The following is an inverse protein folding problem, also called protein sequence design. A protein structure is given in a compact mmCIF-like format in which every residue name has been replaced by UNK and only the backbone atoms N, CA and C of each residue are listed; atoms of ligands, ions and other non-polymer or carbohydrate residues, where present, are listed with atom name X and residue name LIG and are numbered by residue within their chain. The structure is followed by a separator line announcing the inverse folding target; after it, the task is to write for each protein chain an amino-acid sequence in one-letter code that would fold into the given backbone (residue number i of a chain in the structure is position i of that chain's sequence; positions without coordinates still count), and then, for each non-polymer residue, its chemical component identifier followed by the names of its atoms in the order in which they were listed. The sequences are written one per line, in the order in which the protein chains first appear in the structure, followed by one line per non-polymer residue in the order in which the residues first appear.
data_IF_240924391083
#
_entry.id   IF_240924391083
#
_cell.length_a   1.000
_cell.length_b   1.000
_cell.length_c   1.000
_cell.angle_alpha   90.00
_cell.angle_beta   90.00
_cell.angle_gamma   90.00
#
_symmetry.space_group_name_H-M   'P 1'
#
loop_
_entity.id
_entity.type
_entity.pdbx_description
1 polymer ?
#
# COMPACT_ATOMS: atom_id res chain seq x y z
N UNK A 1 -22.71 -30.47 -18.57
CA UNK A 1 -22.18 -30.12 -16.94
C UNK A 1 -21.10 -29.53 -16.30
N UNK A 2 -19.75 -29.59 -17.40
CA UNK A 2 -18.77 -28.98 -16.60
C UNK A 2 -18.48 -27.63 -16.98
N UNK A 3 -18.97 -26.29 -17.98
CA UNK A 3 -19.29 -25.35 -17.80
C UNK A 3 -19.59 -24.68 -16.16
N UNK A 4 -20.85 -25.20 -15.72
CA UNK A 4 -21.27 -24.81 -14.25
C UNK A 4 -20.15 -24.93 -13.22
N UNK A 5 -19.30 -26.39 -13.14
CA UNK A 5 -18.65 -26.51 -12.54
C UNK A 5 -17.06 -25.60 -12.62
N UNK A 6 -17.06 -24.92 -13.61
CA UNK A 6 -15.97 -24.00 -13.83
C UNK A 6 -16.52 -22.61 -13.41
N UNK A 7 -17.65 -22.42 -13.51
CA UNK A 7 -17.74 -21.17 -12.73
C UNK A 7 -18.33 -20.99 -11.47
N UNK A 8 -18.34 -22.28 -10.57
CA UNK A 8 -18.69 -22.13 -9.44
C UNK A 8 -17.34 -21.83 -8.44
N UNK A 9 -16.41 -22.38 -9.31
CA UNK A 9 -14.65 -22.65 -8.84
C UNK A 9 -14.14 -21.53 -9.29
N UNK A 10 -14.67 -20.77 -9.92
CA UNK A 10 -14.20 -19.15 -10.02
C UNK A 10 -14.67 -18.30 -9.43
N UNK A 11 -15.96 -18.19 -9.40
CA UNK A 11 -16.37 -17.42 -8.33
C UNK A 11 -16.15 -17.62 -6.66
N UNK A 12 -15.81 -19.13 -6.25
CA UNK A 12 -15.64 -19.02 -5.10
C UNK A 12 -13.81 -19.02 -5.04
N UNK A 13 -13.15 -18.90 -6.15
CA UNK A 13 -11.92 -18.38 -6.03
C UNK A 13 -11.54 -16.39 -6.13
N UNK A 14 -12.43 -16.15 -6.36
CA UNK A 14 -12.64 -14.62 -6.17
C UNK A 14 -13.21 -14.10 -5.37
N UNK A 15 -13.71 -15.04 -4.80
CA UNK A 15 -14.69 -14.69 -3.32
C UNK A 15 -14.06 -14.93 -2.53
N UNK A 16 -12.65 -15.86 -2.40
CA UNK A 16 -11.60 -16.14 -1.29
C UNK A 16 -10.88 -14.73 -1.74
N UNK A 17 -10.22 -14.23 -3.11
CA UNK A 17 -9.22 -13.21 -2.93
C UNK A 17 -9.75 -11.91 -2.61
N UNK A 18 -11.22 -11.98 -2.80
CA UNK A 18 -11.64 -10.71 -1.85
C UNK A 18 -11.36 -10.77 -0.03
N UNK A 19 -11.63 -11.15 -0.23
CA UNK A 19 -11.61 -12.07 1.51
C UNK A 19 -10.00 -11.38 2.09
N UNK A 20 -9.09 -12.33 1.31
CA UNK A 20 -8.03 -12.46 1.63
C UNK A 20 -7.36 -10.83 1.72
N UNK A 21 -7.74 -9.96 0.62
CA UNK A 21 -7.33 -8.63 0.38
C UNK A 21 -8.29 -7.76 1.10
N UNK A 22 -9.25 -8.20 1.48
CA UNK A 22 -9.60 -7.05 3.36
C UNK A 22 -8.69 -7.61 4.23
N UNK A 23 -8.52 -8.67 4.63
CA UNK A 23 -7.75 -9.01 5.78
C UNK A 23 -6.78 -8.39 5.51
N UNK A 24 -5.72 -8.35 4.27
CA UNK A 24 -4.81 -7.18 4.54
C UNK A 24 -4.76 -6.13 5.04
N UNK A 25 -5.90 -5.77 3.83
CA UNK A 25 -6.48 -4.29 4.17
C UNK A 25 -6.24 -4.04 5.33
N UNK A 26 -6.77 -4.66 7.10
CA UNK A 26 -7.44 -4.42 7.76
C UNK A 26 -5.90 -4.82 8.26
N UNK A 27 -4.93 -5.58 8.67
CA UNK A 27 -3.97 -6.00 8.96
C UNK A 27 -3.10 -4.48 8.85
N UNK A 28 -2.99 -4.09 7.74
CA UNK A 28 -1.86 -2.67 6.92
C UNK A 28 -2.83 -1.83 7.91
N UNK A 29 -3.79 -1.13 8.39
CA UNK A 29 -4.23 -0.40 9.03
C UNK A 29 -3.82 -0.32 10.67
N UNK A 30 -4.02 -1.34 11.03
CA UNK A 30 -3.74 -1.78 12.49
C UNK A 30 -2.28 -1.44 12.45
N UNK A 31 -1.48 -1.57 11.70
CA UNK A 31 -0.01 -1.73 11.54
C UNK A 31 0.38 -0.11 11.70
N UNK A 32 -0.12 0.41 10.56
CA UNK A 32 -0.10 2.12 10.24
C UNK A 32 -0.86 2.65 11.46
N UNK A 33 -1.71 2.52 12.31
CA UNK A 33 -2.16 2.81 13.63
C UNK A 33 -1.15 3.18 14.51
N UNK A 34 -0.34 1.54 14.74
CA UNK A 34 0.84 1.14 15.84
C UNK A 34 1.93 2.18 15.47
N UNK A 35 2.23 2.01 13.88
CA UNK A 35 3.54 2.83 13.91
C UNK A 35 3.21 4.43 13.60
N UNK A 36 2.05 4.86 13.68
CA UNK A 36 1.84 6.62 13.97
C UNK A 36 1.37 6.44 15.67
N UNK A 37 1.59 5.69 16.32
CA UNK A 37 1.44 5.94 17.68
C UNK A 37 2.96 6.23 18.49
N UNK A 38 4.16 5.39 17.93
CA UNK A 38 5.30 5.29 18.07
C UNK A 38 6.26 6.39 17.07
N UNK A 39 5.59 7.06 16.14
CA UNK A 39 6.02 7.90 15.75
C UNK A 39 6.61 9.12 16.21
N UNK A 40 7.36 10.02 16.17
CA UNK A 40 7.37 11.56 16.81
C UNK A 40 6.55 12.08 16.61
N UNK A 41 5.90 12.78 17.81
CA UNK A 41 4.72 13.62 17.89
C UNK A 41 5.85 15.13 17.96
N UNK A 42 5.35 16.34 16.79
CA UNK A 42 6.26 17.28 16.77
C UNK A 42 5.82 18.07 18.15
N UNK A 43 6.91 18.01 19.06
CA UNK A 43 6.96 18.87 20.22
C UNK A 43 7.09 20.10 19.88
N UNK A 44 5.88 20.86 20.09
CA UNK A 44 5.61 22.26 19.64
C UNK A 44 6.81 23.29 20.37
N UNK A 45 7.71 22.75 21.10
CA UNK A 45 8.87 23.49 21.83
C UNK A 45 10.30 23.13 20.76
N UNK A 46 10.26 21.75 19.84
CA UNK A 46 11.42 21.43 19.13
C UNK A 46 11.21 22.14 17.80
N UNK A 47 10.18 22.54 17.50
CA UNK A 47 10.25 23.44 16.20
C UNK A 47 10.94 24.63 16.11
N UNK A 48 10.79 25.01 17.20
CA UNK A 48 11.28 26.56 17.10
C UNK A 48 13.46 26.19 16.77
N UNK A 49 13.73 25.49 17.28
CA UNK A 49 15.10 24.95 17.45
C UNK A 49 15.62 24.35 16.27
N UNK A 50 14.97 23.64 15.81
CA UNK A 50 15.23 22.63 14.65
C UNK A 50 15.16 23.11 13.15
N UNK A 51 14.59 24.66 13.04
CA UNK A 51 14.17 25.18 11.89
C UNK A 51 15.51 26.11 11.70
N UNK A 52 16.10 26.10 12.65
CA UNK A 52 17.71 27.12 13.01
C UNK A 52 18.86 26.42 12.71
N UNK A 53 18.76 24.99 12.71
CA UNK A 53 19.80 23.98 13.10
C UNK A 53 19.02 22.69 12.47
N UNK A 54 19.59 21.71 11.62
CA UNK A 54 19.19 20.41 11.34
C UNK A 54 19.34 19.29 11.64
N UNK A 55 19.10 19.14 12.85
CA UNK A 55 19.50 17.88 13.66
C UNK A 55 18.72 17.01 14.19
N UNK A 56 17.18 17.10 13.48
CA UNK A 56 15.84 16.08 13.30
C UNK A 56 16.54 14.64 13.21
N UNK A 57 16.89 14.57 12.55
CA UNK A 57 17.14 13.23 12.46
C UNK A 57 18.52 12.34 12.97
N UNK A 58 19.05 13.27 13.29
CA UNK A 58 19.96 12.78 14.63
C UNK A 58 19.54 12.30 15.97
N UNK A 59 18.56 13.40 16.48
CA UNK A 59 17.94 13.69 17.44
C UNK A 59 16.84 12.31 17.71
N UNK A 60 16.93 11.70 16.99
CA UNK A 60 15.54 10.05 16.65
C UNK A 60 15.98 9.74 17.23
N UNK A 61 15.33 9.00 18.35
CA UNK A 61 15.88 7.11 18.57
C UNK A 61 15.85 6.17 17.87
N UNK A 62 16.41 5.13 17.51
CA UNK A 62 16.57 4.35 16.75
C UNK A 62 15.05 3.29 16.74
N UNK A 63 14.03 3.29 17.40
CA UNK A 63 12.86 2.78 17.41
C UNK A 63 11.74 4.02 16.84
N UNK A 64 12.26 5.33 17.12
CA UNK A 64 11.27 6.55 15.94
C UNK A 64 11.65 6.44 14.59
N UNK A 65 12.84 6.09 14.34
CA UNK A 65 13.40 5.81 12.84
C UNK A 65 12.78 4.55 12.39
N UNK A 66 12.81 3.52 12.92
CA UNK A 66 12.02 2.47 12.62
C UNK A 66 10.57 2.31 12.31
N UNK A 67 9.68 3.10 13.29
CA UNK A 67 8.25 3.50 13.32
C UNK A 67 8.01 4.27 12.05
N UNK A 68 9.07 5.33 11.75
CA UNK A 68 8.83 6.20 10.52
C UNK A 68 8.55 5.16 9.35
N UNK A 69 9.99 4.33 8.88
CA UNK A 69 10.19 3.67 7.83
C UNK A 69 8.72 2.74 7.78
N UNK A 70 8.47 1.93 8.72
CA UNK A 70 7.78 1.05 9.00
C UNK A 70 6.45 1.98 8.46
N UNK A 71 5.87 3.04 9.05
CA UNK A 71 4.96 3.93 8.47
C UNK A 71 4.89 4.10 7.06
N UNK A 72 5.70 4.32 6.82
CA UNK A 72 6.18 4.67 4.99
C UNK A 72 6.01 3.34 4.03
N UNK A 73 6.39 2.47 4.47
CA UNK A 73 6.04 0.96 3.88
C UNK A 73 4.33 0.88 4.14
N UNK A 74 4.27 0.88 5.23
CA UNK A 74 2.34 0.22 5.21
C UNK A 74 2.02 1.62 4.46
N UNK A 75 2.12 2.54 4.13
CA UNK A 75 1.40 3.83 3.58
C UNK A 75 1.32 3.29 1.93
N UNK A 76 2.73 2.31 1.85
CA UNK A 76 2.94 2.19 0.51
C UNK A 76 1.92 0.82 -0.08
N UNK A 77 2.01 0.15 1.20
CA UNK A 77 0.91 -1.08 0.96
C UNK A 77 -0.39 -0.48 0.92
N UNK A 78 -1.17 -0.07 1.41
CA UNK A 78 -1.96 0.09 1.55
C UNK A 78 -2.67 0.98 0.13
N UNK A 79 -1.77 1.97 -0.14
CA UNK A 79 -2.03 2.61 -1.49
C UNK A 79 -1.74 1.13 -2.96
N UNK A 80 -1.33 0.69 -2.78
CA UNK A 80 -1.27 -0.70 -3.46
C UNK A 80 -2.03 -1.63 -3.57
N UNK A 81 -2.68 -1.93 -2.38
CA UNK A 81 -3.97 -2.73 -1.83
C UNK A 81 -5.30 -2.06 -2.68
N UNK A 82 -5.22 -0.37 -2.47
CA UNK A 82 -6.54 0.24 -3.00
C UNK A 82 -6.09 -0.03 -4.67
N UNK A 83 -4.94 -0.03 -4.93
CA UNK A 83 -5.40 -0.47 -6.73
C UNK A 83 -5.45 -1.48 -6.69
N UNK A 84 -4.96 -2.37 -6.36
CA UNK A 84 -5.75 -4.08 -6.53
C UNK A 84 -6.95 -4.52 -6.19
N UNK A 85 -7.70 -3.19 -5.73
CA UNK A 85 -8.81 -3.69 -5.28
C UNK A 85 -9.77 -2.73 -6.19
N UNK A 86 -9.43 -2.24 -6.83
CA UNK A 86 -10.21 -1.43 -7.89
C UNK A 86 -9.75 -2.04 -9.25
N UNK A 87 -10.59 -2.57 -9.86
CA UNK A 87 -10.26 -3.69 -11.28
C UNK A 87 -10.75 -2.90 -12.70
N UNK A 88 -10.46 -1.50 -12.29
CA UNK A 88 -11.03 -0.76 -13.41
C UNK A 88 -9.49 0.29 -13.81
N UNK A 89 -8.73 0.07 -12.60
CA UNK A 89 -7.48 1.07 -12.87
C UNK A 89 -6.54 0.06 -13.34
N UNK A 90 -6.44 -1.32 -12.72
CA UNK A 90 -5.75 -2.38 -13.34
C UNK A 90 -6.17 -2.86 -14.81
N UNK A 91 -7.27 -2.73 -15.11
CA UNK A 91 -7.80 -3.02 -16.42
C UNK A 91 -7.60 -2.29 -17.49
N UNK A 92 -6.76 -0.93 -17.14
CA UNK A 92 -6.79 0.14 -17.67
C UNK A 92 -5.05 0.28 -18.00
N UNK A 93 -4.54 -0.10 -17.03
CA UNK A 93 -3.00 -0.32 -16.92
C UNK A 93 -2.75 -1.67 -18.20
N UNK A 94 -3.02 -2.62 -18.03
CA UNK A 94 -2.92 -3.82 -18.91
C UNK A 94 -3.19 -3.18 -20.51
N UNK A 95 -4.76 -2.49 -20.48
CA UNK A 95 -4.77 -2.34 -21.60
C UNK A 95 -3.59 -0.68 -22.37
N UNK A 96 -3.40 -0.34 -21.47
CA UNK A 96 -1.97 0.34 -22.15
C UNK A 96 -0.97 -0.37 -22.39
N UNK A 97 -0.74 -1.44 -21.78
CA UNK A 97 0.07 -2.20 -21.96
C UNK A 97 0.08 -3.01 -23.53
N UNK A 98 -0.80 -3.05 -23.86
CA UNK A 98 -1.32 -3.90 -24.75
C UNK A 98 -1.02 -3.56 -26.21
N UNK A 99 -1.61 -1.92 -25.92
CA UNK A 99 -1.02 -1.18 -26.97
C UNK A 99 0.05 -0.53 -26.89
N UNK A 100 1.10 -0.57 -26.61
CA UNK A 100 2.06 -0.51 -26.51
C UNK A 100 3.01 -1.68 -27.39
N UNK A 101 2.45 -2.80 -27.13
CA UNK A 101 3.11 -4.37 -27.39
C UNK A 101 2.72 -4.14 -29.14
N UNK A 102 1.28 -3.95 -29.28
CA UNK A 102 0.69 -3.82 -30.62
C UNK A 102 1.32 -2.65 -31.34
N UNK A 103 2.12 -1.64 -30.76
CA UNK A 103 2.56 -0.78 -31.62
C UNK A 103 4.25 -1.32 -31.46
N UNK A 104 4.94 -2.24 -30.84
CA UNK A 104 6.04 -2.40 -30.99
C UNK A 104 6.10 -3.49 -32.23
N UNK A 105 4.82 -4.44 -31.89
CA UNK A 105 5.10 -6.18 -33.52
C UNK A 105 4.33 -4.93 -34.82
N UNK A 106 4.39 -3.66 -34.80
CA UNK A 106 4.28 -3.00 -36.06
C UNK A 106 5.68 -2.50 -36.50
N UNK A 107 6.69 -2.21 -35.83
CA UNK A 107 7.84 -1.92 -36.45
C UNK A 107 9.24 -3.29 -36.48
#
# INVERSE_FOLDING_TARGET
MHRKRRLTKACIMHLHTVQAIQRAAKSIKDALNLCQRHRKKPRWSETLSNWIWNPTYDNMTEEEKHAELCYAECLLLDSLITFIQDENVLSFVWGAFKVRSSYQSYK
#
